data_IF_277471419501
#
_entry.id   IF_277471419501
#
_cell.length_a   1.000
_cell.length_b   1.000
_cell.length_c   1.000
_cell.angle_alpha   90.00
_cell.angle_beta   90.00
_cell.angle_gamma   90.00
#
_symmetry.space_group_name_H-M   'P 1'
#
loop_
_entity.id
_entity.type
_entity.pdbx_description
1 polymer ?
#
# COMPACT_ATOMS: atom_id res chain seq x y z
N UNK A 1 14.70 8.98 19.02
CA UNK A 1 13.82 8.59 18.20
C UNK A 1 13.13 7.36 18.22
N UNK A 2 11.92 7.02 18.47
CA UNK A 2 10.46 5.92 18.50
C UNK A 2 10.97 5.09 17.44
N UNK A 3 10.73 3.22 17.60
CA UNK A 3 11.20 2.70 16.49
C UNK A 3 9.77 2.45 15.57
N UNK A 4 9.90 2.29 14.28
CA UNK A 4 9.21 2.07 13.72
C UNK A 4 8.20 0.57 13.69
N UNK A 5 7.35 0.40 14.01
CA UNK A 5 7.11 -0.83 14.12
C UNK A 5 6.93 -1.94 12.76
N UNK A 6 6.72 -2.96 12.90
CA UNK A 6 6.43 -4.13 11.41
C UNK A 6 4.94 -3.59 11.05
N UNK A 7 4.64 -4.08 9.91
CA UNK A 7 3.07 -4.12 9.38
C UNK A 7 2.78 -5.49 10.25
N UNK A 8 3.13 -6.52 10.42
CA UNK A 8 2.45 -7.24 11.17
C UNK A 8 2.29 -7.93 12.37
N UNK A 9 2.90 -6.37 13.35
CA UNK A 9 2.80 -6.19 14.90
C UNK A 9 1.99 -4.79 14.90
N UNK A 10 1.82 -3.93 14.29
CA UNK A 10 1.18 -2.52 14.05
C UNK A 10 -0.15 -2.78 13.93
N UNK A 11 -0.93 -1.82 15.07
CA UNK A 11 -2.02 -1.78 14.97
C UNK A 11 -2.37 -1.06 12.75
N UNK A 12 -3.57 -1.43 12.51
CA UNK A 12 -4.62 -1.14 11.36
C UNK A 12 -5.79 -0.54 11.77
N UNK A 13 -5.75 0.08 11.42
CA UNK A 13 -7.28 0.87 11.16
C UNK A 13 -7.90 1.05 9.30
N UNK A 14 -9.26 1.06 9.37
CA UNK A 14 -9.93 1.48 7.98
C UNK A 14 -10.92 2.85 8.23
N UNK A 15 -10.50 3.38 7.35
CA UNK A 15 -11.12 4.33 7.00
C UNK A 15 -12.61 4.57 5.48
N UNK A 16 -13.69 4.40 5.77
CA UNK A 16 -14.07 4.23 4.30
C UNK A 16 -15.09 5.28 3.81
N UNK A 17 -15.51 5.96 2.38
CA UNK A 17 -16.03 6.80 2.14
C UNK A 17 -16.71 6.69 1.03
N UNK A 18 -16.85 7.62 0.31
CA UNK A 18 -17.79 7.66 -1.12
C UNK A 18 -16.86 8.72 -1.87
N UNK A 19 -16.30 8.65 -3.42
CA UNK A 19 -16.28 9.80 -4.53
C UNK A 19 -17.14 9.25 -5.37
N UNK A 20 -18.26 10.40 -5.90
CA UNK A 20 -18.95 10.15 -7.15
C UNK A 20 -19.69 8.89 -7.36
N UNK A 21 -20.41 8.51 -5.85
CA UNK A 21 -21.36 7.26 -6.21
C UNK A 21 -20.56 6.17 -5.88
N UNK A 22 -19.18 5.97 -5.77
CA UNK A 22 -18.83 4.97 -5.94
C UNK A 22 -17.88 4.57 -4.18
N UNK A 23 -17.63 3.86 -3.99
CA UNK A 23 -17.06 3.42 -2.66
C UNK A 23 -15.57 3.55 -2.55
N UNK A 24 -15.15 3.94 -1.05
CA UNK A 24 -13.31 4.42 -0.93
C UNK A 24 -13.08 3.67 -0.29
N UNK A 25 -12.15 2.36 0.16
CA UNK A 25 -11.79 1.60 1.39
C UNK A 25 -10.55 2.44 1.45
N UNK A 26 -9.57 2.53 2.90
CA UNK A 26 -8.60 3.03 2.66
C UNK A 26 -7.72 2.49 4.46
N UNK A 27 -6.96 1.21 4.31
CA UNK A 27 -6.34 0.71 5.70
C UNK A 27 -4.91 1.44 5.96
N UNK A 28 -4.84 1.79 6.97
CA UNK A 28 -3.74 2.92 7.53
C UNK A 28 -3.31 2.45 8.47
N UNK A 29 -1.82 3.03 8.65
CA UNK A 29 -1.38 2.59 9.90
C UNK A 29 -0.84 4.04 10.67
N UNK A 30 -2.01 3.92 12.17
CA UNK A 30 -2.05 5.33 12.58
C UNK A 30 -0.94 5.99 13.67
N UNK A 31 -0.16 4.67 13.80
CA UNK A 31 1.47 4.71 14.57
C UNK A 31 2.14 5.37 13.88
N UNK A 32 2.25 5.41 12.42
CA UNK A 32 2.64 6.12 11.78
C UNK A 32 2.89 7.58 11.44
N UNK A 33 1.92 8.10 12.28
CA UNK A 33 1.90 9.98 12.41
C UNK A 33 2.79 10.19 12.88
N UNK A 34 3.62 9.80 14.10
CA UNK A 34 4.91 10.68 14.48
C UNK A 34 6.03 9.91 13.74
N UNK A 35 5.85 9.58 12.87
CA UNK A 35 6.79 9.33 11.55
C UNK A 35 7.22 10.19 10.14
N UNK A 36 5.99 10.86 10.29
CA UNK A 36 5.88 11.77 9.34
C UNK A 36 6.74 12.42 9.04
N UNK A 37 7.41 12.55 7.75
CA UNK A 37 8.67 13.42 6.87
C UNK A 37 10.39 12.78 7.52
N UNK A 38 10.19 11.44 7.52
CA UNK A 38 11.30 11.21 8.33
C UNK A 38 11.83 10.28 7.13
N UNK A 39 13.05 11.43 6.97
CA UNK A 39 14.62 11.76 6.19
C UNK A 39 15.19 10.10 5.84
N UNK A 40 14.74 9.19 6.48
CA UNK A 40 15.26 7.73 6.33
C UNK A 40 14.52 6.84 5.14
N UNK A 41 13.17 7.85 4.72
CA UNK A 41 12.33 7.23 3.69
C UNK A 41 11.97 8.00 3.17
N UNK A 42 13.07 8.59 1.71
CA UNK A 42 12.83 10.19 0.87
C UNK A 42 12.19 9.70 -0.06
N UNK A 43 12.04 8.61 -0.24
CA UNK A 43 11.48 7.59 -1.58
C UNK A 43 9.88 7.23 -1.48
N UNK A 44 8.74 7.48 -2.34
CA UNK A 44 8.18 6.79 -1.84
C UNK A 44 7.82 5.61 -3.50
N UNK A 45 7.54 4.79 -3.00
CA UNK A 45 6.80 3.92 -4.09
C UNK A 45 5.40 3.55 -3.48
N UNK A 46 4.77 3.18 -5.17
CA UNK A 46 3.48 3.00 -5.37
C UNK A 46 3.62 2.26 -6.25
N UNK A 47 2.68 0.76 -6.10
CA UNK A 47 1.95 -0.01 -6.29
C UNK A 47 0.60 0.06 -6.57
N UNK A 48 0.24 -0.03 -8.07
CA UNK A 48 -1.46 -0.02 -8.29
C UNK A 48 -1.65 -1.36 -9.33
N UNK A 49 -2.62 -2.05 -8.46
CA UNK A 49 -3.74 -2.81 -8.91
C UNK A 49 -4.65 -2.43 -9.81
N UNK A 50 -5.24 -2.57 -10.73
CA UNK A 50 -6.39 -2.54 -11.43
C UNK A 50 -7.03 -3.93 -11.54
N UNK A 51 -8.25 -3.89 -11.21
CA UNK A 51 -9.71 -4.97 -10.97
C UNK A 51 -10.57 -4.47 -11.84
N UNK A 52 -11.48 -5.60 -12.33
CA UNK A 52 -13.26 -5.30 -12.33
C UNK A 52 -13.67 -5.33 -10.34
N UNK A 53 -14.93 -4.51 -10.88
CA UNK A 53 -15.87 -4.34 -9.73
C UNK A 53 -16.53 -4.96 -9.67
N UNK A 54 -17.29 -5.60 -8.86
CA UNK A 54 -18.43 -6.23 -8.30
C UNK A 54 -19.60 -5.13 -7.92
N UNK A 55 -21.16 -5.52 -8.06
CA UNK A 55 -22.27 -4.70 -8.02
C UNK A 55 -22.39 -3.96 -7.04
N UNK A 56 -21.37 -3.59 -5.81
CA UNK A 56 -21.14 -2.56 -4.85
C UNK A 56 -19.99 -1.74 -5.40
N UNK A 57 -19.26 -2.26 -6.62
CA UNK A 57 -18.15 -1.13 -6.96
C UNK A 57 -16.66 -1.79 -6.39
N UNK A 58 -16.48 -2.65 -5.68
CA UNK A 58 -15.39 -3.56 -4.89
C UNK A 58 -15.34 -4.63 -5.84
N UNK A 59 -13.82 -4.58 -5.45
CA UNK A 59 -13.28 -6.24 -5.65
C UNK A 59 -14.06 -7.41 -4.81
N UNK A 60 -14.35 -8.18 -6.06
CA UNK A 60 -15.42 -9.69 -5.74
C UNK A 60 -14.09 -10.51 -4.28
N UNK A 61 -14.45 -11.51 -3.75
CA UNK A 61 -14.17 -11.76 -2.66
C UNK A 61 -12.62 -12.81 -3.11
N UNK A 62 -12.54 -13.41 -4.42
CA UNK A 62 -11.96 -13.61 -5.13
C UNK A 62 -10.52 -12.89 -5.26
N UNK A 63 -10.86 -11.94 -6.14
CA UNK A 63 -10.02 -10.78 -6.17
C UNK A 63 -9.06 -10.12 -5.25
N UNK A 64 -9.99 -10.11 -3.94
CA UNK A 64 -9.50 -9.18 -2.81
C UNK A 64 -8.47 -10.65 -2.21
N UNK A 65 -8.72 -11.69 -2.04
CA UNK A 65 -7.68 -12.75 -1.54
C UNK A 65 -6.61 -12.38 -2.35
N UNK A 66 -6.21 -12.45 -3.83
CA UNK A 66 -5.35 -12.39 -4.70
C UNK A 66 -4.31 -11.34 -4.34
N UNK A 67 -5.63 -10.11 -4.10
CA UNK A 67 -4.33 -9.06 -3.91
C UNK A 67 -4.19 -8.97 -2.12
N UNK A 68 -4.66 -9.91 -1.17
CA UNK A 68 -3.81 -10.13 -0.06
C UNK A 68 -2.81 -11.01 0.00
N UNK A 69 -2.65 -12.12 -0.78
CA UNK A 69 -1.80 -12.76 -0.76
C UNK A 69 -0.38 -12.23 -1.89
N UNK A 70 -0.93 -11.31 -2.58
CA UNK A 70 -0.15 -10.37 -3.25
C UNK A 70 0.66 -8.99 -2.32
N UNK A 71 -0.14 -8.82 -1.25
CA UNK A 71 0.32 -7.72 -0.27
C UNK A 71 1.50 -8.55 0.46
N UNK A 72 1.13 -9.78 1.09
CA UNK A 72 1.65 -10.63 1.66
C UNK A 72 3.10 -10.84 1.36
N UNK A 73 3.22 -11.05 -0.01
CA UNK A 73 4.26 -11.26 -0.56
C UNK A 73 5.43 -9.98 -0.52
N UNK A 74 4.84 -8.98 -1.19
CA UNK A 74 5.75 -7.63 -0.88
C UNK A 74 6.25 -7.42 0.82
N UNK A 75 5.14 -7.50 2.06
CA UNK A 75 5.51 -6.95 3.17
C UNK A 75 6.58 -8.15 3.68
N UNK A 76 6.71 -9.47 3.29
CA UNK A 76 7.50 -9.92 3.50
C UNK A 76 9.11 -10.43 3.00
N UNK A 77 8.86 -9.18 1.80
CA UNK A 77 10.62 -9.27 1.43
C UNK A 77 10.33 -7.57 1.58
N UNK A 78 9.88 -6.60 2.35
CA UNK A 78 10.09 -5.01 2.12
C UNK A 78 10.13 -5.18 3.94
N UNK A 79 9.84 -5.60 4.47
CA UNK A 79 9.29 -5.02 6.48
C UNK A 79 10.36 -5.69 6.96
N UNK A 80 10.45 -6.93 6.36
CA UNK A 80 11.44 -7.50 7.77
C UNK A 80 12.87 -7.00 8.16
N UNK A 81 13.71 -6.20 6.89
CA UNK A 81 14.57 -5.58 6.57
C UNK A 81 14.18 -3.88 7.03
N UNK A 82 13.40 -3.38 7.15
CA UNK A 82 12.60 -2.17 7.13
C UNK A 82 12.90 -1.46 5.57
N UNK A 83 13.24 -2.01 4.37
CA UNK A 83 13.87 -1.69 3.21
C UNK A 83 12.82 -0.52 2.81
N UNK A 84 11.12 -0.92 3.19
CA UNK A 84 10.06 -0.15 2.60
C UNK A 84 9.05 0.19 3.78
N UNK A 85 8.04 0.96 4.33
CA UNK A 85 7.61 1.19 5.48
C UNK A 85 5.87 1.09 4.56
N UNK A 86 5.10 0.08 4.66
CA UNK A 86 3.94 -0.12 4.01
C UNK A 86 2.78 0.75 4.76
N UNK A 87 2.39 2.02 4.27
CA UNK A 87 1.69 2.97 4.94
C UNK A 87 0.36 2.33 5.26
N UNK A 88 -0.22 2.78 3.52
CA UNK A 88 -1.71 2.61 3.69
C UNK A 88 -1.90 1.97 2.07
N UNK A 89 -2.89 1.41 2.41
CA UNK A 89 -3.43 1.02 1.10
C UNK A 89 -5.05 1.54 1.10
N UNK A 90 -5.27 2.00 -0.41
CA UNK A 90 -6.50 2.56 -0.97
C UNK A 90 -7.15 1.96 -2.05
N UNK A 91 -8.25 1.45 -1.66
CA UNK A 91 -9.03 0.64 -2.60
C UNK A 91 -10.19 1.31 -3.59
N UNK A 92 -10.20 2.17 -4.24
CA UNK A 92 -11.36 2.82 -4.82
C UNK A 92 -12.37 2.07 -6.30
N UNK A 93 -13.53 1.75 -6.14
CA UNK A 93 -14.32 1.50 -7.71
C UNK A 93 -14.48 2.99 -8.52
N UNK A 94 -14.15 2.60 -9.69
CA UNK A 94 -14.56 3.57 -10.75
C UNK A 94 -15.87 3.00 -11.42
N UNK A 95 -15.95 3.39 -12.25
CA UNK A 95 -17.75 2.93 -12.94
C UNK A 95 -16.96 1.82 -13.83
N UNK A 96 -15.55 1.63 -14.29
CA UNK A 96 -15.02 0.77 -15.28
C UNK A 96 -14.23 -0.47 -14.57
N UNK A 97 -14.09 -0.29 -13.39
CA UNK A 97 -13.09 -1.21 -12.89
C UNK A 97 -12.96 -0.55 -11.23
N UNK A 98 -11.65 -0.81 -10.75
CA UNK A 98 -11.21 -0.05 -9.41
C UNK A 98 -9.80 -0.53 -9.17
N UNK A 99 -9.31 0.46 -8.24
CA UNK A 99 -7.72 0.20 -8.17
C UNK A 99 -7.27 0.54 -6.66
N UNK A 100 -6.76 -0.59 -6.48
CA UNK A 100 -5.40 -0.80 -5.10
C UNK A 100 -4.55 -0.55 -5.23
N UNK A 101 -4.42 0.75 -4.22
CA UNK A 101 -2.67 1.56 -4.49
C UNK A 101 -2.20 1.24 -2.89
N UNK A 102 -0.75 0.51 -3.28
CA UNK A 102 0.03 0.23 -2.07
C UNK A 102 0.97 1.56 -1.58
N UNK A 103 1.14 2.18 -1.06
CA UNK A 103 2.39 3.59 -0.79
C UNK A 103 3.27 3.27 0.25
N UNK A 104 4.17 2.80 -0.14
CA UNK A 104 5.27 2.60 0.75
C UNK A 104 6.55 3.75 0.42
N UNK A 105 7.21 3.78 1.74
CA UNK A 105 8.42 5.15 1.87
C UNK A 105 9.61 3.66 1.80
N UNK A 106 10.88 4.18 1.38
CA UNK A 106 11.79 3.42 0.70
C UNK A 106 13.23 4.40 1.08
N UNK A 107 14.24 3.78 1.63
CA UNK A 107 15.95 3.97 2.10
C UNK A 107 16.28 4.91 0.36
N UNK A 108 16.23 3.61 -0.20
CA UNK A 108 17.17 3.76 -1.49
C UNK A 108 16.29 2.74 -2.69
N UNK A 109 16.40 3.08 -4.06
CA UNK A 109 15.95 2.97 -5.34
C UNK A 109 16.39 1.73 -5.78
N UNK A 110 18.11 1.51 -5.78
CA UNK A 110 19.19 0.37 -5.64
C UNK A 110 18.56 -1.03 -4.88
N UNK A 111 17.99 -0.74 -3.80
CA UNK A 111 18.24 -1.96 -2.66
C UNK A 111 16.79 -2.25 -3.26
N UNK A 112 15.57 -1.73 -3.03
CA UNK A 112 13.92 -2.07 -3.99
C UNK A 112 14.47 -2.84 -4.85
N UNK A 113 15.11 -2.55 -6.06
CA UNK A 113 15.42 -2.77 -7.20
C UNK A 113 16.42 -4.30 -7.75
N UNK A 114 17.05 -4.29 -6.64
CA UNK A 114 17.80 -5.63 -6.33
C UNK A 114 17.16 -6.93 -6.08
N UNK A 115 16.24 -6.46 -4.67
CA UNK A 115 14.96 -7.27 -4.14
C UNK A 115 13.57 -7.78 -4.54
N UNK A 116 13.22 -6.57 -5.61
CA UNK A 116 11.94 -6.58 -6.05
C UNK A 116 12.27 -6.34 -7.72
N UNK A 117 12.90 -7.01 -8.68
CA UNK A 117 12.76 -6.53 -10.00
C UNK A 117 11.37 -6.42 -10.62
N UNK A 118 10.65 -5.80 -10.30
CA UNK A 118 9.58 -5.16 -11.17
C UNK A 118 9.55 -4.15 -11.79
N UNK A 119 9.17 -3.54 -13.12
CA UNK A 119 9.47 -2.90 -14.04
C UNK A 119 7.46 -1.69 -13.42
N UNK A 120 8.11 -0.77 -12.52
CA UNK A 120 7.01 0.24 -11.91
C UNK A 120 7.52 1.31 -11.84
N UNK A 121 6.86 2.68 -12.49
CA UNK A 121 7.55 4.15 -12.73
C UNK A 121 7.48 4.62 -11.08
N UNK A 122 9.13 4.90 -10.67
CA UNK A 122 9.66 5.08 -9.66
C UNK A 122 9.33 6.95 -9.56
N UNK A 123 7.96 7.74 -9.02
CA UNK A 123 7.38 8.86 -8.81
C UNK A 123 8.92 9.47 -7.89
N UNK A 124 9.49 10.46 -8.21
CA UNK A 124 10.10 11.18 -7.56
C UNK A 124 9.48 12.85 -6.90
N UNK A 125 9.77 13.19 -6.29
CA UNK A 125 8.93 14.20 -5.42
C UNK A 125 10.07 15.53 -5.88
#
# INVERSE_FOLDING_TARGET
MKTIPHSDSDAWNIAEGESGGQPILIRYRPSLEEHLGDTRYPRRLTITWEFDTNSSGMPSDQVADEMRDFEDVIDAALDPEMLAILAFVHTHGVLAGGTTIWRTSAPSENELMRRFPINQDFQSN
#
